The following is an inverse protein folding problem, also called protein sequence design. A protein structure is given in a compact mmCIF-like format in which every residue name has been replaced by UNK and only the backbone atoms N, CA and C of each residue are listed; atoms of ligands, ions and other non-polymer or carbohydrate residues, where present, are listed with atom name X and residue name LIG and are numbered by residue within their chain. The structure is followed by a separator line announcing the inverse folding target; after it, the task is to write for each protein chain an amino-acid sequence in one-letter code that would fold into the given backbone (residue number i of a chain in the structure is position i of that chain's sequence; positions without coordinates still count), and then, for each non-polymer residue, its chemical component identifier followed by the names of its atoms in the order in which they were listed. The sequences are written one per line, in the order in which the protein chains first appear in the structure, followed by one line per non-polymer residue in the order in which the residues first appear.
data_IF_896741836910
#
_entry.id   IF_896741836910
#
_cell.length_a   1.000
_cell.length_b   1.000
_cell.length_c   1.000
_cell.angle_alpha   90.00
_cell.angle_beta   90.00
_cell.angle_gamma   90.00
#
_symmetry.space_group_name_H-M   'P 1'
#
loop_
_entity.id
_entity.type
_entity.pdbx_description
1 polymer ?
#
# COMPACT_ATOMS: atom_id res chain seq x y z
N UNK A 1 7.05 25.18 2.95
CA UNK A 1 8.64 24.84 3.50
C UNK A 1 9.62 24.58 2.32
N UNK A 2 10.94 25.01 2.93
CA UNK A 2 11.88 24.78 1.94
C UNK A 2 12.24 23.10 1.72
N UNK A 3 12.29 22.59 0.89
CA UNK A 3 13.19 21.51 0.47
C UNK A 3 14.25 21.26 1.96
N UNK A 4 14.21 20.12 2.54
CA UNK A 4 15.07 19.85 3.02
C UNK A 4 16.79 18.85 2.31
N UNK A 5 15.97 18.17 1.52
CA UNK A 5 17.31 17.47 1.35
C UNK A 5 17.07 17.19 -0.70
N UNK A 6 18.00 17.25 -1.71
CA UNK A 6 17.64 17.12 -2.96
C UNK A 6 16.57 15.53 -3.66
N UNK A 7 16.36 15.81 -4.47
CA UNK A 7 15.59 14.53 -4.53
C UNK A 7 16.65 13.31 -5.23
N UNK A 8 16.48 11.98 -4.60
CA UNK A 8 17.05 11.06 -4.63
C UNK A 8 18.16 10.40 -3.64
N UNK A 9 18.49 11.92 -3.02
CA UNK A 9 19.87 11.66 -2.45
C UNK A 9 19.49 11.17 -0.50
N UNK A 10 18.45 10.89 -0.26
CA UNK A 10 17.75 10.95 0.96
C UNK A 10 16.21 10.14 0.96
N UNK A 11 16.38 8.64 1.38
CA UNK A 11 15.06 8.07 1.60
C UNK A 11 14.61 9.06 2.90
N UNK A 12 13.21 9.19 2.67
CA UNK A 12 12.66 9.81 4.11
C UNK A 12 10.91 9.61 3.61
N UNK A 13 10.06 8.59 4.61
CA UNK A 13 8.76 8.63 4.76
C UNK A 13 8.45 9.35 5.22
N UNK A 14 7.42 10.27 4.06
CA UNK A 14 6.42 11.22 4.67
C UNK A 14 5.27 11.17 3.39
N UNK A 15 4.18 11.15 4.83
CA UNK A 15 2.89 11.11 3.80
C UNK A 15 2.03 12.37 2.80
N UNK A 16 3.32 13.56 3.10
CA UNK A 16 2.91 14.71 2.22
C UNK A 16 3.41 14.08 0.82
N UNK A 17 4.51 13.81 0.50
CA UNK A 17 5.03 13.47 -0.81
C UNK A 17 3.43 12.39 -1.63
N UNK A 18 3.04 11.46 -0.82
CA UNK A 18 2.01 10.59 -1.23
C UNK A 18 0.78 12.05 -1.55
N UNK A 19 0.23 12.64 -0.36
CA UNK A 19 -0.28 13.66 -0.87
C UNK A 19 -0.24 14.47 -2.10
N UNK A 20 1.05 14.55 -2.39
CA UNK A 20 1.50 15.43 -4.20
C UNK A 20 1.89 14.25 -4.87
N UNK A 21 1.63 13.37 -4.98
CA UNK A 21 0.83 11.98 -5.75
C UNK A 21 -0.35 12.20 -5.98
N UNK A 22 -1.25 12.40 -5.01
CA UNK A 22 -2.30 12.55 -5.72
C UNK A 22 -3.29 14.06 -6.27
N UNK A 23 -2.70 15.37 -5.70
CA UNK A 23 -2.48 16.26 -6.63
C UNK A 23 -1.77 16.07 -7.82
N UNK A 24 -1.00 15.55 -8.30
CA UNK A 24 -0.63 15.00 -9.59
C UNK A 24 -1.71 14.40 -10.69
N UNK A 25 -2.39 13.51 -9.82
CA UNK A 25 -2.82 12.77 -10.39
C UNK A 25 -4.20 13.23 -10.78
N UNK A 26 -4.81 13.99 -9.40
CA UNK A 26 -5.91 15.08 -9.55
C UNK A 26 -6.24 16.20 -10.86
N UNK A 27 -5.10 16.86 -10.88
CA UNK A 27 -4.32 17.73 -12.19
C UNK A 27 -4.14 16.97 -13.49
N UNK A 28 -3.63 15.83 -13.91
CA UNK A 28 -3.68 15.56 -15.19
C UNK A 28 -4.60 14.35 -15.16
N UNK A 29 -5.91 14.06 -14.76
CA UNK A 29 -6.53 13.31 -15.26
C UNK A 29 -8.19 14.84 -15.04
N UNK A 30 -7.94 15.64 -14.42
CA UNK A 30 -9.01 16.74 -14.07
C UNK A 30 -10.26 16.73 -13.74
N UNK A 31 -9.56 14.67 -12.45
CA UNK A 31 -10.72 14.42 -11.94
C UNK A 31 -10.85 14.31 -10.09
N UNK A 32 -11.61 14.02 -9.72
CA UNK A 32 -11.43 13.42 -8.21
C UNK A 32 -10.76 12.33 -8.43
N UNK A 33 -10.04 12.54 -6.95
CA UNK A 33 -8.94 10.89 -6.77
C UNK A 33 -10.06 10.28 -6.26
N UNK A 34 -11.66 9.57 -5.68
CA UNK A 34 -12.38 8.52 -5.13
C UNK A 34 -12.93 8.60 -6.50
N UNK A 35 -12.97 9.66 -7.70
CA UNK A 35 -14.04 9.10 -9.23
C UNK A 35 -12.77 8.06 -9.92
N UNK A 36 -11.62 8.89 -9.83
CA UNK A 36 -10.36 8.49 -10.63
C UNK A 36 -10.17 6.45 -10.44
N UNK A 37 -10.15 6.29 -8.53
CA UNK A 37 -9.98 5.19 -7.88
C UNK A 37 -10.76 4.05 -8.56
N UNK A 38 -12.58 4.97 -8.41
CA UNK A 38 -13.20 4.06 -8.91
C UNK A 38 -13.12 3.28 -10.09
N UNK A 39 -12.58 3.69 -11.15
CA UNK A 39 -13.20 3.66 -12.60
C UNK A 39 -11.78 2.56 -12.81
N UNK A 40 -10.96 3.22 -12.41
CA UNK A 40 -9.07 2.49 -12.94
C UNK A 40 -9.06 1.56 -12.25
N UNK A 41 -9.49 1.38 -10.83
CA UNK A 41 -9.02 0.36 -9.54
C UNK A 41 -10.20 -0.52 -9.34
N UNK A 42 -11.21 0.20 -8.56
CA UNK A 42 -12.28 -0.60 -7.61
C UNK A 42 -13.06 -1.07 -8.55
N UNK A 43 -13.44 -0.67 -9.37
CA UNK A 43 -14.68 -0.98 -10.51
C UNK A 43 -13.93 -2.45 -11.21
N UNK A 44 -12.97 -2.36 -11.68
CA UNK A 44 -12.32 -3.31 -12.47
C UNK A 44 -12.15 -4.41 -11.45
N UNK A 45 -11.61 -4.31 -10.18
CA UNK A 45 -10.70 -4.99 -9.29
C UNK A 45 -12.29 -5.95 -8.88
N UNK A 46 -13.57 -5.53 -8.86
CA UNK A 46 -14.75 -6.35 -8.49
C UNK A 46 -14.74 -6.19 -7.27
N UNK A 47 -14.68 -5.01 -6.09
CA UNK A 47 -14.73 -4.64 -4.83
C UNK A 47 -16.21 -5.18 -4.42
N UNK A 48 -16.11 -5.44 -3.41
CA UNK A 48 -17.68 -5.93 -2.93
C UNK A 48 -18.56 -4.72 -1.82
N UNK A 49 -17.74 -3.47 -1.78
CA UNK A 49 -18.67 -2.14 -1.40
C UNK A 49 -18.10 -1.22 -2.11
N UNK A 50 -18.66 -0.20 -1.28
CA UNK A 50 -18.55 1.30 -1.48
C UNK A 50 -17.28 1.50 -0.22
N UNK A 51 -15.93 2.23 -0.78
CA UNK A 51 -14.98 2.78 0.08
C UNK A 51 -15.44 4.62 0.60
N UNK A 52 -14.99 5.07 1.73
CA UNK A 52 -15.32 6.35 2.07
C UNK A 52 -13.30 6.57 1.81
N UNK A 53 -13.27 7.91 1.35
CA UNK A 53 -12.03 8.48 1.35
C UNK A 53 -12.20 9.94 2.05
N UNK A 54 -11.44 10.39 3.00
CA UNK A 54 -11.50 11.66 4.06
C UNK A 54 -11.08 12.51 3.21
N UNK A 55 -11.73 13.67 3.02
CA UNK A 55 -11.54 15.06 2.54
C UNK A 55 -10.51 15.75 3.38
N UNK A 56 -10.01 16.92 2.73
CA UNK A 56 -8.96 17.73 3.84
C UNK A 56 -10.43 18.86 3.79
N UNK A 57 -9.63 19.93 4.59
CA UNK A 57 -10.57 20.97 4.52
C UNK A 57 -11.12 22.47 3.33
N UNK A 58 -10.41 21.67 1.95
CA UNK A 58 -10.31 22.41 0.99
C UNK A 58 -11.59 21.38 -0.03
N UNK A 59 -12.21 20.05 0.92
CA UNK A 59 -12.96 19.17 0.12
C UNK A 59 -12.23 18.12 -0.83
N UNK A 60 -11.04 18.00 -0.84
CA UNK A 60 -9.94 17.19 -1.73
C UNK A 60 -9.62 15.89 -0.91
N UNK A 61 -9.76 15.02 -1.36
CA UNK A 61 -8.94 13.44 -1.28
C UNK A 61 -7.93 13.72 -0.50
N UNK A 62 -7.04 12.99 0.53
CA UNK A 62 -5.74 13.04 1.01
C UNK A 62 -5.20 11.57 0.42
N UNK A 63 -4.37 12.13 -1.02
CA UNK A 63 -4.07 11.33 -1.16
C UNK A 63 -2.82 10.21 -0.62
N UNK A 64 -2.23 10.21 0.47
CA UNK A 64 -1.77 9.61 1.40
C UNK A 64 -2.24 8.59 2.54
N UNK A 65 -3.76 8.86 2.06
CA UNK A 65 -4.09 7.93 3.41
C UNK A 65 -5.68 7.82 3.29
N UNK A 66 -6.72 7.46 4.54
CA UNK A 66 -7.35 8.16 5.02
C UNK A 66 -9.10 7.03 3.95
N UNK A 67 -8.04 6.46 3.46
CA UNK A 67 -9.57 5.16 2.69
C UNK A 67 -9.85 4.57 3.88
N UNK A 68 -11.30 4.01 3.91
CA UNK A 68 -12.00 3.11 4.43
C UNK A 68 -12.53 1.99 3.67
N UNK A 69 -12.39 1.04 4.00
CA UNK A 69 -12.87 -0.14 2.83
C UNK A 69 -13.22 -1.24 3.90
N UNK A 70 -13.84 -2.54 3.24
CA UNK A 70 -13.63 -3.66 3.78
C UNK A 70 -12.94 -4.37 3.99
N UNK A 71 -12.76 -5.43 4.68
CA UNK A 71 -11.30 -6.26 4.82
C UNK A 71 -11.30 -7.23 3.63
N UNK A 72 -12.04 -7.71 3.05
CA UNK A 72 -12.37 -8.63 1.46
C UNK A 72 -11.48 -7.21 0.54
N UNK A 73 -11.88 -6.24 0.35
CA UNK A 73 -11.44 -5.64 -0.74
C UNK A 73 -10.06 -4.83 -0.46
N UNK A 74 -9.27 -4.89 0.67
CA UNK A 74 -7.94 -4.72 0.91
C UNK A 74 -7.55 -5.62 0.40
N UNK A 75 -7.85 -6.82 0.92
CA UNK A 75 -7.38 -8.74 0.19
C UNK A 75 -7.72 -8.36 -1.28
N UNK A 76 -8.34 -7.82 -2.19
CA UNK A 76 -8.28 -7.68 -3.19
C UNK A 76 -7.61 -6.96 -3.86
N UNK A 77 -6.51 -5.49 -3.17
CA UNK A 77 -5.87 -4.40 -3.54
C UNK A 77 -4.54 -5.88 -3.72
N UNK A 78 -4.61 -6.60 -2.73
CA UNK A 78 -3.15 -7.41 -1.90
C UNK A 78 -3.06 -8.62 -3.25
N UNK A 79 -4.49 -9.17 -3.57
CA UNK A 79 -3.97 -10.30 -5.02
C UNK A 79 -3.67 -9.47 -6.23
N UNK A 80 -4.35 -7.82 -6.63
CA UNK A 80 -4.52 -7.30 -7.26
C UNK A 80 -2.52 -7.11 -7.80
N UNK A 81 -1.94 -6.85 -6.41
CA UNK A 81 -0.36 -6.49 -6.30
C UNK A 81 0.17 -8.02 -6.44
N UNK A 82 -0.41 -9.13 -5.89
CA UNK A 82 0.00 -10.46 -5.99
C UNK A 82 0.11 -10.90 -7.71
N UNK A 83 -0.90 -10.66 -8.37
CA UNK A 83 -0.88 -10.95 -9.47
C UNK A 83 -0.53 -9.92 -10.66
N UNK A 84 0.35 -9.09 -10.50
CA UNK A 84 0.47 -7.82 -11.03
C UNK A 84 -0.24 -6.95 -11.94
N UNK A 85 -1.11 -6.46 -11.46
CA UNK A 85 -2.18 -6.01 -11.75
C UNK A 85 -3.32 -6.70 -12.60
N UNK A 86 -3.30 -7.93 -12.73
CA UNK A 86 -4.64 -8.47 -13.23
C UNK A 86 -5.63 -8.45 -12.42
N UNK A 87 -6.98 -8.65 -12.35
CA UNK A 87 -7.72 -8.46 -11.59
C UNK A 87 -9.33 -9.06 -12.45
N UNK A 88 -10.31 -9.57 -12.01
CA UNK A 88 -10.91 -10.31 -13.03
C UNK A 88 -12.03 -9.47 -14.29
N UNK A 89 -11.84 -7.65 -14.37
CA UNK A 89 -12.10 -6.93 -14.99
C UNK A 89 -10.84 -6.35 -15.76
N UNK A 90 -9.47 -7.46 -15.87
CA UNK A 90 -8.68 -7.18 -16.95
C UNK A 90 -7.60 -6.80 -16.20
N UNK A 91 -6.68 -5.75 -16.83
CA UNK A 91 -5.03 -5.56 -16.12
C UNK A 91 -5.14 -4.43 -15.76
N UNK A 92 -4.91 -3.81 -14.22
CA UNK A 92 -5.21 -2.67 -13.76
C UNK A 92 -2.52 -2.02 -14.19
N UNK A 93 -2.75 -0.85 -14.59
CA UNK A 93 -1.69 -0.63 -15.33
C UNK A 93 -0.68 -2.21 -16.43
N UNK A 94 0.52 -1.42 -16.49
CA UNK A 94 1.12 -2.51 -17.27
C UNK A 94 1.75 -3.82 -16.12
N UNK A 95 1.98 -4.48 -16.49
CA UNK A 95 2.83 -5.63 -15.48
C UNK A 95 3.92 -5.62 -14.86
N UNK A 96 5.14 -4.93 -15.64
CA UNK A 96 6.17 -4.21 -15.23
C UNK A 96 6.19 -3.23 -14.41
N UNK A 97 5.52 -2.09 -14.50
CA UNK A 97 4.72 -1.19 -13.34
C UNK A 97 4.61 -2.46 -12.30
N UNK A 98 3.75 -3.59 -11.97
CA UNK A 98 3.81 -3.64 -10.53
C UNK A 98 5.08 -4.43 -10.35
N UNK A 99 5.75 -5.25 -10.72
CA UNK A 99 7.18 -5.47 -11.09
C UNK A 99 8.07 -4.54 -10.05
N UNK A 100 8.05 -3.26 -11.05
CA UNK A 100 8.94 -2.50 -10.36
C UNK A 100 8.63 -1.76 -9.40
N UNK A 101 7.26 -1.74 -9.10
CA UNK A 101 6.71 -1.23 -7.58
C UNK A 101 6.75 -1.61 -6.16
N UNK A 102 7.22 -3.14 -6.67
CA UNK A 102 6.91 -4.04 -5.65
C UNK A 102 8.60 -4.28 -5.35
N UNK A 103 9.13 -3.99 -6.21
CA UNK A 103 10.80 -4.34 -6.35
C UNK A 103 11.48 -3.33 -5.02
N UNK A 104 11.99 -4.14 -4.26
CA UNK A 104 12.78 -3.46 -3.62
C UNK A 104 13.90 -2.07 -4.03
N UNK A 105 13.29 -0.98 -3.93
CA UNK A 105 14.57 0.23 -4.76
C UNK A 105 15.27 1.02 -3.63
N UNK A 106 14.94 0.64 -2.36
CA UNK A 106 15.71 1.61 -1.30
C UNK A 106 15.69 -0.03 -0.31
N UNK A 107 17.17 -0.17 0.05
CA UNK A 107 17.87 -0.98 1.06
C UNK A 107 18.03 -0.21 2.01
N UNK A 108 18.08 -1.17 3.26
CA UNK A 108 17.84 -0.42 5.19
C UNK A 108 18.45 -2.17 5.63
N UNK A 109 20.08 -1.08 5.15
CA UNK A 109 21.06 -2.76 5.54
C UNK A 109 20.46 -3.31 7.21
N UNK A 110 20.46 -2.03 8.08
CA UNK A 110 20.46 -2.52 9.58
C UNK A 110 18.71 -3.27 10.13
N UNK A 111 18.01 -3.79 8.81
CA UNK A 111 16.89 -3.95 9.11
C UNK A 111 16.58 -5.21 8.27
N UNK A 112 15.71 -5.93 8.10
CA UNK A 112 14.73 -6.95 7.16
C UNK A 112 14.05 -6.54 5.87
N UNK A 113 13.89 -4.59 6.28
CA UNK A 113 12.94 -4.44 5.27
C UNK A 113 13.88 -3.55 4.30
N UNK A 114 13.42 -3.13 3.11
CA UNK A 114 13.80 -2.22 2.09
C UNK A 114 12.37 -1.07 1.75
N UNK A 115 12.03 -0.56 0.52
CA UNK A 115 10.97 -0.05 0.53
C UNK A 115 11.38 0.35 -1.40
N UNK A 116 10.15 -0.09 -1.83
CA UNK A 116 9.04 0.11 -3.27
C UNK A 116 8.40 1.71 -3.60
N UNK A 117 7.82 1.70 -4.47
CA UNK A 117 6.85 2.50 -4.94
C UNK A 117 5.72 2.23 -4.44
N UNK A 118 5.41 2.92 -2.88
CA UNK A 118 4.54 3.08 -1.92
C UNK A 118 4.67 1.31 -1.31
N UNK A 119 5.31 0.30 -1.66
CA UNK A 119 5.35 -0.70 -1.07
C UNK A 119 6.61 -0.85 0.25
N UNK A 120 6.63 -1.53 1.16
CA UNK A 120 7.81 -1.46 1.69
C UNK A 120 8.02 -2.98 1.55
N UNK A 121 9.32 -3.79 1.28
CA UNK A 121 9.74 -5.16 1.05
C UNK A 121 10.26 -5.47 1.89
N UNK A 122 10.52 -6.97 1.90
CA UNK A 122 11.14 -7.81 3.09
C UNK A 122 11.78 -8.63 2.42
N UNK A 123 12.50 -9.46 2.93
CA UNK A 123 13.41 -10.79 2.52
C UNK A 123 13.79 -10.51 1.68
N UNK A 124 14.54 -9.87 1.09
CA UNK A 124 15.38 -9.11 0.54
C UNK A 124 14.47 -9.30 -0.92
N UNK A 125 13.52 -8.36 -0.61
CA UNK A 125 12.68 -7.55 -1.70
C UNK A 125 11.48 -9.09 -2.40
N UNK A 126 11.57 -10.05 -2.08
CA UNK A 126 11.15 -11.65 -2.24
C UNK A 126 9.36 -11.33 -1.71
N UNK A 127 9.19 -10.36 -0.62
CA UNK A 127 7.66 -10.29 0.00
C UNK A 127 7.83 -8.58 0.26
N UNK A 128 6.38 -8.33 0.01
CA UNK A 128 5.95 -7.00 0.11
C UNK A 128 5.09 -6.53 0.88
N UNK A 129 4.97 -5.48 1.28
CA UNK A 129 3.62 -4.81 2.29
C UNK A 129 3.36 -3.37 2.12
N UNK A 130 1.54 -3.81 2.64
CA UNK A 130 1.23 -1.81 2.58
C UNK A 130 1.10 -1.63 4.06
N UNK A 131 1.63 -0.70 4.38
CA UNK A 131 1.44 -0.86 6.16
C UNK A 131 1.18 0.81 6.97
N UNK A 132 0.50 0.86 7.59
CA UNK A 132 -0.65 1.90 8.28
C UNK A 132 -0.28 1.91 9.75
N UNK A 133 -0.37 3.19 10.27
CA UNK A 133 -0.15 3.34 11.50
C UNK A 133 -1.76 2.46 12.27
N UNK A 134 -1.25 2.68 13.59
CA UNK A 134 -2.57 1.85 14.49
C UNK A 134 -2.62 0.25 13.79
N UNK A 135 -1.85 -0.12 13.09
CA UNK A 135 -1.76 -1.52 13.12
C UNK A 135 -1.96 -2.57 11.38
N UNK A 136 -2.47 -1.41 10.28
CA UNK A 136 -2.69 -1.70 9.41
C UNK A 136 -1.80 -2.39 8.62
N UNK A 137 -2.14 -3.71 7.87
CA UNK A 137 -1.33 -4.03 7.09
C UNK A 137 -2.02 -5.19 5.99
N UNK A 138 -1.44 -5.15 4.49
CA UNK A 138 -1.74 -5.90 3.71
C UNK A 138 -0.26 -6.75 3.49
N UNK A 139 -0.25 -7.87 3.55
CA UNK A 139 0.89 -8.74 3.60
C UNK A 139 1.07 -9.75 2.34
N UNK A 140 1.83 -9.40 1.06
CA UNK A 140 1.85 -10.32 0.17
C UNK A 140 3.12 -10.71 -0.06
N UNK A 141 2.96 -12.36 0.10
CA UNK A 141 4.06 -13.74 -0.25
C UNK A 141 4.07 -14.04 -1.94
N UNK A 142 4.31 -13.80 -2.67
CA UNK A 142 4.82 -13.75 -4.07
C UNK A 142 4.97 -15.89 -4.34
N UNK A 143 5.67 -16.14 -4.04
CA UNK A 143 6.30 -17.65 -3.68
C UNK A 143 4.88 -18.79 -3.11
N UNK A 144 4.18 -18.22 -2.15
CA UNK A 144 3.40 -18.87 -1.06
C UNK A 144 1.80 -18.30 -2.00
N UNK A 145 1.64 -17.23 -2.74
CA UNK A 145 0.74 -16.80 -3.34
C UNK A 145 -0.29 -16.88 -2.26
N UNK A 146 -0.08 -16.35 -1.44
CA UNK A 146 -0.45 -15.44 0.22
C UNK A 146 -0.77 -14.00 0.64
N UNK A 147 -1.86 -13.60 0.41
CA UNK A 147 -2.07 -12.58 1.02
C UNK A 147 -2.52 -12.78 2.10
N UNK A 148 -2.29 -11.87 2.94
CA UNK A 148 -2.83 -11.59 4.61
C UNK A 148 -3.20 -10.00 4.78
N UNK A 149 -4.30 -9.73 5.51
CA UNK A 149 -4.76 -8.36 5.80
C UNK A 149 -5.10 -8.47 7.20
N UNK A 150 -4.57 -7.22 7.59
CA UNK A 150 -4.55 -7.08 9.23
C UNK A 150 -5.30 -5.44 9.01
N UNK A 151 -6.24 -5.81 9.51
CA UNK A 151 -7.54 -4.05 10.10
C UNK A 151 -7.60 -3.96 11.74
N UNK A 152 -6.89 -2.81 12.07
CA UNK A 152 -6.55 -2.57 13.24
C UNK A 152 -7.10 -1.61 13.89
N UNK A 153 -6.57 -1.70 15.32
CA UNK A 153 -7.23 -0.50 15.88
C UNK A 153 -5.89 -0.35 17.39
N UNK A 154 -4.87 0.00 17.17
CA UNK A 154 -4.05 -0.22 18.52
C UNK A 154 -4.19 1.12 19.11
N UNK A 155 -3.69 0.66 19.91
CA UNK A 155 -4.12 2.49 21.01
C UNK A 155 -2.91 3.33 21.01
N UNK A 156 -1.95 2.79 20.03
CA UNK A 156 -1.33 3.99 19.52
C UNK A 156 -0.59 3.82 18.12
N UNK A 157 -0.59 4.75 17.33
CA UNK A 157 0.40 4.95 16.26
C UNK A 157 0.67 3.85 15.72
N UNK A 158 1.99 3.70 16.50
CA UNK A 158 2.96 2.40 16.53
C UNK A 158 3.51 1.94 17.71
N UNK A 159 3.87 0.50 17.95
CA UNK A 159 4.16 -0.56 18.75
C UNK A 159 5.20 -1.31 18.11
N UNK A 160 6.42 -1.47 18.86
CA UNK A 160 7.24 -2.64 18.55
C UNK A 160 6.82 -3.77 18.94
N UNK A 161 6.54 -3.80 20.11
CA UNK A 161 5.93 -5.31 20.88
C UNK A 161 4.85 -5.80 19.94
N UNK A 162 3.40 -5.12 19.79
CA UNK A 162 2.51 -5.31 18.60
C UNK A 162 2.79 -5.64 17.52
N UNK A 163 3.66 -5.17 16.42
CA UNK A 163 4.52 -5.24 15.61
C UNK A 163 5.30 -6.69 15.65
N UNK A 164 5.90 -7.01 16.40
CA UNK A 164 6.63 -8.34 16.44
C UNK A 164 5.33 -9.69 17.03
N UNK A 165 4.57 -9.16 17.41
CA UNK A 165 3.79 -10.21 17.69
C UNK A 165 2.93 -10.69 16.13
N UNK A 166 2.58 -8.97 15.46
CA UNK A 166 2.13 -9.81 14.14
C UNK A 166 3.00 -10.47 13.41
N UNK A 167 4.30 -10.31 13.58
CA UNK A 167 5.31 -10.80 12.61
C UNK A 167 5.26 -12.21 13.13
N UNK A 168 5.69 -12.38 14.62
CA UNK A 168 5.32 -14.11 14.82
C UNK A 168 4.61 -14.74 14.35
N UNK A 169 3.26 -14.21 14.30
CA UNK A 169 2.26 -14.46 14.01
C UNK A 169 2.07 -14.83 12.13
N UNK A 170 2.78 -13.72 11.44
CA UNK A 170 2.68 -14.60 9.84
C UNK A 170 3.87 -15.25 9.61
N UNK A 171 5.25 -15.33 10.62
CA UNK A 171 5.88 -16.67 10.68
C UNK A 171 5.38 -18.15 10.72
N UNK A 172 4.54 -18.02 11.73
CA UNK A 172 4.17 -19.24 12.37
C UNK A 172 2.88 -19.82 10.87
N UNK A 173 2.14 -18.38 10.73
CA UNK A 173 1.20 -18.98 9.43
C UNK A 173 1.91 -19.57 8.06
N UNK A 174 2.85 -18.74 7.71
CA UNK A 174 3.66 -19.42 6.68
C UNK A 174 4.24 -20.63 6.48
N UNK A 175 4.64 -20.95 8.15
CA UNK A 175 5.21 -22.39 8.73
C UNK A 175 4.33 -23.59 8.23
N UNK A 176 2.85 -23.16 8.17
CA UNK A 176 1.72 -24.40 8.03
C UNK A 176 0.87 -24.52 7.08
N UNK A 177 1.69 -23.93 6.00
CA UNK A 177 1.28 -23.49 4.42
C UNK A 177 1.94 -24.43 4.07
#
# INVERSE_FOLDING_TARGET
MPREHPPGERWHYNTGETNLIGVLIARATGRPLAEYLKEKVWDPAGMEGPAFWMLDAQGKEAGGCCVSARLRDWGRVGLMALERGAVPGGQIADRRWFERATAQMVDFPESDRGYGAQWWTRAEGAQFEAAGIFGQMIHVDPERRLVVVFLSAWPAATSRERSDERLAFLTTLKAAL
#
